data_IF_659391512201
#
_entry.id   IF_659391512201
#
_cell.length_a   1.000
_cell.length_b   1.000
_cell.length_c   1.000
_cell.angle_alpha   90.00
_cell.angle_beta   90.00
_cell.angle_gamma   90.00
#
_symmetry.space_group_name_H-M   'P 1'
#
loop_
_entity.id
_entity.type
_entity.pdbx_description
1 polymer ?
#
# COMPACT_ATOMS: atom_id res chain seq x y z
N UNK A 1 -0.15 13.50 -9.50
CA UNK A 1 0.72 12.29 -8.20
C UNK A 1 1.67 12.82 -7.22
N UNK A 2 2.21 14.06 -7.74
CA UNK A 2 3.15 14.58 -7.15
C UNK A 2 2.34 14.80 -5.27
N UNK A 3 1.02 14.88 -5.30
CA UNK A 3 0.45 15.50 -4.31
C UNK A 3 0.48 13.77 -3.17
N UNK A 4 0.21 12.78 -3.95
CA UNK A 4 0.54 11.13 -3.48
C UNK A 4 1.81 11.06 -3.08
N UNK A 5 2.82 11.40 -3.62
CA UNK A 5 4.18 10.67 -3.70
C UNK A 5 4.80 10.69 -2.27
N UNK A 6 4.60 11.73 -1.01
CA UNK A 6 4.91 11.87 -0.04
C UNK A 6 4.16 10.75 1.01
N UNK A 7 2.98 10.48 0.38
CA UNK A 7 1.85 10.04 1.58
C UNK A 7 2.39 8.22 1.71
N UNK A 8 2.86 7.69 2.80
CA UNK A 8 3.10 6.33 2.96
C UNK A 8 2.08 4.96 2.98
N UNK A 9 0.73 5.27 2.68
CA UNK A 9 -0.16 4.46 2.36
C UNK A 9 -0.13 4.68 1.06
N UNK A 10 0.25 5.30 0.39
CA UNK A 10 0.33 5.19 -1.18
C UNK A 10 1.28 4.52 -1.67
N UNK A 11 2.83 4.65 -0.87
CA UNK A 11 4.02 3.92 -0.94
C UNK A 11 3.57 2.48 -0.72
N UNK A 12 3.24 2.26 0.46
CA UNK A 12 3.06 0.93 0.25
C UNK A 12 1.61 0.26 0.07
N UNK A 13 0.88 0.73 -0.64
CA UNK A 13 0.08 0.42 -1.77
C UNK A 13 0.83 -0.04 -3.02
N UNK A 14 1.82 1.27 -3.47
CA UNK A 14 2.59 0.96 -4.81
C UNK A 14 3.55 -0.64 -4.67
N UNK A 15 4.19 -0.82 -3.40
CA UNK A 15 5.27 -1.43 -3.00
C UNK A 15 4.44 -2.99 -3.18
N UNK A 16 3.36 -2.82 -2.30
CA UNK A 16 2.63 -4.62 -2.10
C UNK A 16 2.31 -5.00 -3.27
N UNK A 17 1.42 -4.20 -3.80
CA UNK A 17 0.22 -4.64 -5.01
C UNK A 17 1.31 -5.02 -5.80
N UNK A 18 2.75 -4.12 -6.55
CA UNK A 18 3.65 -4.60 -7.32
C UNK A 18 4.35 -5.81 -6.71
N UNK A 19 4.37 -6.45 -5.84
CA UNK A 19 5.49 -7.25 -5.06
C UNK A 19 4.22 -8.84 -4.91
N UNK A 20 2.66 -8.70 -5.25
CA UNK A 20 1.83 -9.56 -5.35
C UNK A 20 1.22 -9.86 -3.81
N UNK A 21 1.77 -8.76 -2.48
CA UNK A 21 1.80 -9.65 -1.17
C UNK A 21 0.70 -8.63 -0.81
N UNK A 22 -0.28 -7.51 -1.97
CA UNK A 22 -1.29 -7.17 -1.44
C UNK A 22 -2.39 -7.74 -2.75
N UNK A 23 -3.50 -8.42 -1.68
CA UNK A 23 -4.62 -8.47 -2.55
C UNK A 23 -5.44 -7.21 -2.67
N UNK A 24 -6.00 -6.25 -4.16
CA UNK A 24 -6.90 -5.35 -3.96
C UNK A 24 -8.41 -5.69 -3.86
N UNK A 25 -9.20 -4.82 -3.49
CA UNK A 25 -10.49 -5.30 -3.08
C UNK A 25 -11.53 -4.76 -4.61
N UNK A 26 -12.15 -5.57 -4.98
CA UNK A 26 -12.82 -5.46 -5.85
C UNK A 26 -13.35 -3.93 -6.17
N UNK A 27 -13.82 -3.62 -7.31
CA UNK A 27 -13.92 -2.41 -7.59
C UNK A 27 -15.31 -2.21 -7.05
N UNK A 28 -15.46 -0.85 -5.93
CA UNK A 28 -16.74 -0.38 -5.95
C UNK A 28 -17.46 0.21 -7.56
N UNK A 29 -18.81 -0.30 -7.61
CA UNK A 29 -19.74 0.85 -7.93
C UNK A 29 -20.57 1.99 -7.74
N UNK A 30 -20.64 2.98 -8.86
CA UNK A 30 -21.92 4.43 -8.48
C UNK A 30 -22.60 3.48 -8.81
N UNK A 31 -23.94 4.67 -8.80
CA UNK A 31 -25.51 4.13 -8.75
C UNK A 31 -25.62 4.24 -10.65
N UNK A 32 -24.52 4.49 -11.23
CA UNK A 32 -24.52 4.63 -12.61
C UNK A 32 -23.68 3.35 -13.04
N UNK A 33 -23.73 2.68 -12.27
CA UNK A 33 -22.49 1.14 -12.79
C UNK A 33 -21.59 1.13 -12.88
N UNK A 34 -20.59 2.77 -12.91
CA UNK A 34 -19.29 3.07 -13.33
C UNK A 34 -18.23 2.69 -12.21
N UNK A 35 -17.34 2.14 -12.39
CA UNK A 35 -16.20 1.60 -11.64
C UNK A 35 -15.51 3.22 -10.73
N UNK A 36 -15.34 3.06 -9.67
CA UNK A 36 -15.04 3.54 -8.87
C UNK A 36 -13.26 3.50 -8.54
N UNK A 37 -12.86 4.88 -9.08
CA UNK A 37 -11.06 4.73 -9.35
C UNK A 37 -10.75 6.10 -8.33
N UNK A 38 -9.91 5.65 -7.57
CA UNK A 38 -9.26 6.45 -6.55
C UNK A 38 -8.13 7.36 -7.43
N UNK A 39 -8.01 8.31 -7.18
CA UNK A 39 -6.88 9.57 -7.61
C UNK A 39 -5.56 8.70 -6.93
N UNK A 40 -5.03 8.28 -8.24
CA UNK A 40 -3.28 8.08 -8.13
C UNK A 40 -3.32 6.18 -8.21
N UNK A 41 -4.39 5.46 -8.31
CA UNK A 41 -4.41 4.24 -8.65
C UNK A 41 -3.60 4.01 -10.04
N UNK A 42 -3.07 2.54 -10.00
CA UNK A 42 -1.88 2.54 -11.03
C UNK A 42 -2.45 0.65 -11.21
N UNK A 43 -2.89 0.08 -11.04
CA UNK A 43 -3.06 -1.17 -10.98
C UNK A 43 -4.47 -1.78 -10.78
N UNK A 44 -4.61 -2.66 -12.35
CA UNK A 44 -5.83 -3.36 -12.32
C UNK A 44 -6.57 -4.17 -11.70
N UNK A 45 -7.74 -4.44 -11.02
CA UNK A 45 -8.10 -4.74 -10.33
C UNK A 45 -9.55 -5.60 -10.73
N UNK A 46 -9.59 -6.00 -12.20
CA UNK A 46 -10.87 -6.55 -12.59
C UNK A 46 -9.52 -7.97 -12.57
N UNK A 47 -11.19 -8.95 -12.39
CA UNK A 47 -11.01 -10.63 -12.37
C UNK A 47 -10.16 -11.25 -13.27
N UNK A 48 -9.15 -12.00 -12.96
CA UNK A 48 -8.57 -12.28 -14.18
C UNK A 48 -7.46 -11.70 -15.47
N UNK A 49 -7.80 -10.52 -14.84
CA UNK A 49 -6.63 -9.42 -15.37
C UNK A 49 -5.14 -10.17 -15.62
N UNK A 50 -4.65 -10.40 -16.67
CA UNK A 50 -3.19 -10.94 -17.04
C UNK A 50 -2.21 -9.80 -16.87
N UNK A 51 -3.01 -8.23 -16.45
CA UNK A 51 -1.75 -6.95 -16.24
C UNK A 51 -2.59 -6.36 -15.35
N UNK A 52 -2.83 -7.29 -14.32
CA UNK A 52 -3.29 -6.93 -12.60
C UNK A 52 -2.01 -6.35 -11.55
N UNK A 53 -1.04 -6.97 -11.52
CA UNK A 53 0.11 -6.48 -11.32
C UNK A 53 0.93 -6.00 -11.82
N UNK A 54 0.87 -5.15 -13.27
CA UNK A 54 1.48 -4.44 -14.27
C UNK A 54 1.13 -2.64 -13.46
N UNK A 55 2.16 -2.68 -12.80
CA UNK A 55 2.08 -0.68 -12.65
C UNK A 55 1.93 0.20 -14.06
N UNK A 56 0.96 0.83 -13.75
CA UNK A 56 0.65 2.26 -15.20
C UNK A 56 1.97 2.99 -14.59
N UNK A 57 2.13 3.94 -15.60
CA UNK A 57 2.43 5.20 -15.57
C UNK A 57 1.48 6.10 -14.95
N UNK A 58 0.77 6.34 -14.86
CA UNK A 58 -0.37 7.26 -14.54
C UNK A 58 -1.96 6.41 -14.43
N UNK A 59 -3.31 6.86 -13.68
CA UNK A 59 -4.12 6.75 -13.52
C UNK A 59 -4.75 7.08 -15.37
N UNK A 60 -4.64 7.88 -15.77
CA UNK A 60 -5.52 7.84 -16.99
C UNK A 60 -4.98 6.44 -18.28
N UNK A 61 -3.76 6.47 -17.85
CA UNK A 61 -3.28 4.98 -18.56
C UNK A 61 -4.08 3.61 -18.25
N UNK A 62 -4.36 3.52 -16.08
CA UNK A 62 -5.09 2.63 -16.33
C UNK A 62 -6.36 2.95 -16.54
N UNK A 63 -7.18 3.83 -16.60
CA UNK A 63 -8.75 4.23 -16.99
C UNK A 63 -8.90 3.73 -18.81
N UNK A 64 -7.80 3.83 -19.45
CA UNK A 64 -7.80 3.26 -21.01
C UNK A 64 -7.61 2.06 -20.86
N UNK A 65 -6.49 1.23 -19.82
CA UNK A 65 -6.88 -0.39 -20.05
C UNK A 65 -8.28 -0.79 -19.36
N UNK A 66 -8.83 -0.25 -18.36
CA UNK A 66 -10.06 -0.61 -18.07
C UNK A 66 -11.15 -0.99 -18.82
N UNK A 67 -11.51 0.11 -19.62
CA UNK A 67 -12.08 0.52 -20.88
C UNK A 67 -11.67 -0.24 -21.87
N UNK A 68 -10.78 -1.55 -21.86
CA UNK A 68 -10.76 -2.85 -22.74
C UNK A 68 -11.14 -3.97 -22.16
N UNK A 69 -11.76 -3.59 -21.10
CA UNK A 69 -12.16 -5.53 -20.70
C UNK A 69 -13.73 -4.72 -20.48
N UNK A 70 -14.83 -5.77 -21.34
CA UNK A 70 -16.29 -5.89 -21.78
C UNK A 70 -16.82 -5.59 -20.72
N UNK A 71 -18.14 -4.88 -20.45
CA UNK A 71 -18.95 -4.47 -19.09
C UNK A 71 -17.96 -3.32 -18.75
N UNK A 72 -16.94 -2.94 -18.75
CA UNK A 72 -16.70 -2.06 -17.98
C UNK A 72 -17.01 -0.41 -17.72
N UNK A 73 -17.49 -0.19 -17.32
CA UNK A 73 -17.74 1.76 -17.61
C UNK A 73 -17.42 2.30 -16.29
N UNK A 74 -16.73 3.55 -16.71
CA UNK A 74 -16.26 4.30 -16.18
C UNK A 74 -16.51 6.03 -15.91
N UNK A 75 -16.64 6.62 -14.67
CA UNK A 75 -16.95 8.21 -14.22
C UNK A 75 -16.23 8.67 -15.56
N UNK A 76 -16.94 9.93 -15.68
CA UNK A 76 -16.00 10.83 -16.76
C UNK A 76 -14.81 11.59 -16.12
N UNK A 77 -13.53 10.90 -16.43
CA UNK A 77 -12.18 11.55 -15.56
C UNK A 77 -12.36 12.34 -15.20
N UNK A 78 -11.04 12.58 -14.29
CA UNK A 78 -10.17 14.17 -14.24
C UNK A 78 -10.22 14.96 -15.11
N UNK A 79 -10.93 15.61 -15.22
CA UNK A 79 -10.71 16.80 -16.65
C UNK A 79 -9.03 17.31 -15.98
N UNK A 80 -8.69 17.69 -17.38
CA UNK A 80 -7.00 17.75 -17.33
C UNK A 80 -7.05 19.40 -16.15
N UNK A 81 -6.63 19.36 -15.08
CA UNK A 81 -6.69 20.32 -13.74
C UNK A 81 -6.28 19.68 -13.08
N UNK A 82 -5.99 20.72 -11.41
CA UNK A 82 -5.58 20.77 -10.68
C UNK A 82 -6.53 19.96 -9.61
N UNK A 83 -6.13 18.91 -9.24
CA UNK A 83 -6.95 17.60 -8.01
C UNK A 83 -7.43 18.35 -6.99
N UNK A 84 -9.06 18.63 -6.69
CA UNK A 84 -8.74 19.12 -5.68
C UNK A 84 -8.11 18.16 -4.11
N UNK A 85 -8.13 18.88 -3.07
CA UNK A 85 -7.87 18.16 -1.70
C UNK A 85 -8.82 17.52 -1.19
N UNK A 86 -10.27 17.34 -1.44
CA UNK A 86 -10.75 16.05 -1.20
C UNK A 86 -10.89 15.20 -1.84
N UNK A 87 -10.86 15.26 -2.80
CA UNK A 87 -10.25 13.92 -3.45
C UNK A 87 -8.57 13.17 -3.35
N UNK A 88 -7.86 14.11 -2.88
CA UNK A 88 -6.89 13.16 -2.51
C UNK A 88 -6.72 12.61 -0.91
N UNK A 89 -7.73 13.29 -0.20
CA UNK A 89 -7.90 13.02 0.54
C UNK A 89 -8.76 11.87 0.81
N UNK A 90 -9.75 11.50 0.18
CA UNK A 90 -10.37 10.37 -0.13
C UNK A 90 -9.28 9.22 -0.34
N UNK A 91 -8.91 9.59 -2.05
CA UNK A 91 -7.68 8.58 -1.61
C UNK A 91 -6.59 7.82 -1.12
N UNK A 92 -6.33 8.94 -0.54
CA UNK A 92 -5.39 8.65 1.16
C UNK A 92 -6.30 8.04 2.06
N UNK A 93 -7.40 7.98 2.54
CA UNK A 93 -8.86 7.19 2.82
C UNK A 93 -8.85 5.62 2.80
N UNK A 94 -8.86 5.59 1.62
CA UNK A 94 -8.68 4.76 0.60
C UNK A 94 -7.78 3.58 0.50
N UNK A 95 -6.18 4.06 0.60
CA UNK A 95 -4.59 3.52 0.84
C UNK A 95 -4.87 2.98 2.07
N UNK A 96 -5.39 3.52 3.34
CA UNK A 96 -4.86 3.45 4.39
C UNK A 96 -5.89 2.09 4.68
N UNK A 97 -7.24 2.17 4.21
CA UNK A 97 -8.22 0.74 4.70
C UNK A 97 -7.21 -0.30 4.05
N UNK A 98 -7.04 0.11 3.32
CA UNK A 98 -6.25 -2.02 2.22
C UNK A 98 -5.75 -2.11 3.43
N UNK A 99 -5.08 -1.49 5.08
CA UNK A 99 -4.14 -1.96 5.79
C UNK A 99 -4.81 -1.91 7.04
N UNK A 100 -6.09 -1.93 7.21
CA UNK A 100 -7.03 -1.40 9.02
C UNK A 100 -7.24 -2.78 9.16
N UNK A 101 -5.76 -4.06 9.62
CA UNK A 101 -6.06 -4.82 10.55
C UNK A 101 -5.16 -4.72 11.40
N UNK A 102 -4.76 -3.45 12.01
CA UNK A 102 -3.62 -2.83 12.68
C UNK A 102 -3.88 -3.15 13.97
N UNK A 103 -3.94 -4.58 14.87
CA UNK A 103 -3.36 -4.78 16.01
C UNK A 103 -1.63 -5.80 14.91
N UNK A 104 -0.88 -5.59 16.07
CA UNK A 104 0.36 -6.27 15.95
C UNK A 104 0.49 -7.64 16.15
N UNK A 105 0.35 -8.64 15.24
CA UNK A 105 1.01 -9.63 15.02
C UNK A 105 2.21 -10.12 15.61
N UNK A 106 2.57 -10.49 17.04
CA UNK A 106 3.78 -11.09 17.00
C UNK A 106 4.02 -12.21 16.10
N UNK A 107 5.12 -12.16 15.43
CA UNK A 107 5.60 -13.03 14.44
C UNK A 107 5.22 -14.70 14.53
N UNK A 108 5.15 -15.62 13.65
CA UNK A 108 5.18 -16.50 13.51
C UNK A 108 6.13 -17.28 12.59
N UNK A 109 6.90 -18.05 12.98
CA UNK A 109 8.03 -18.35 12.31
C UNK A 109 8.22 -18.36 10.52
N UNK A 110 9.20 -18.49 10.24
CA UNK A 110 9.73 -18.89 8.83
C UNK A 110 9.71 -18.25 7.03
N UNK A 111 10.21 -17.72 7.10
CA UNK A 111 11.21 -18.02 5.77
C UNK A 111 12.31 -17.08 5.23
N UNK A 112 13.45 -17.18 5.61
CA UNK A 112 14.25 -16.33 4.65
C UNK A 112 14.34 -16.56 2.86
N UNK A 113 14.54 -15.68 2.47
CA UNK A 113 14.87 -15.52 1.02
C UNK A 113 15.55 -14.25 0.74
N UNK A 114 16.99 -14.59 0.53
CA UNK A 114 18.29 -13.62 0.15
C UNK A 114 17.53 -13.59 -0.86
N UNK A 115 17.36 -12.54 -1.89
CA UNK A 115 18.06 -11.98 -3.26
C UNK A 115 18.60 -10.64 -3.52
N UNK A 116 19.95 -10.19 -3.73
CA UNK A 116 20.19 -8.95 -3.91
C UNK A 116 20.03 -8.81 -5.37
N UNK A 117 19.66 -7.47 -5.49
CA UNK A 117 19.87 -6.59 -6.81
C UNK A 117 19.57 -5.09 -6.76
N UNK A 118 20.98 -4.84 -7.26
CA UNK A 118 21.32 -2.95 -6.99
C UNK A 118 19.95 -1.96 -7.52
N UNK A 119 19.22 -1.53 -6.79
CA UNK A 119 19.12 -0.01 -7.11
C UNK A 119 19.80 0.79 -6.18
N UNK A 120 19.18 2.22 -6.13
CA UNK A 120 19.41 3.25 -4.94
C UNK A 120 19.07 2.41 -4.02
N UNK A 121 20.27 1.41 -3.50
CA UNK A 121 19.48 0.87 -2.07
C UNK A 121 18.74 1.26 -1.25
N UNK A 122 17.51 1.45 -1.14
CA UNK A 122 16.69 1.97 0.37
C UNK A 122 17.44 0.93 1.29
N UNK A 123 18.30 1.39 2.77
CA UNK A 123 19.33 0.42 3.87
C UNK A 123 18.04 -0.09 4.01
N UNK A 124 18.32 -1.66 5.11
CA UNK A 124 17.90 -2.73 5.15
C UNK A 124 17.31 -2.14 6.54
N UNK A 125 15.97 -2.51 7.06
CA UNK A 125 15.64 -1.79 8.13
C UNK A 125 16.52 -2.88 9.30
N UNK A 126 16.94 -1.89 10.33
CA UNK A 126 17.91 -2.32 11.63
C UNK A 126 17.04 -3.41 12.47
N UNK A 127 16.58 -4.49 12.24
CA UNK A 127 15.97 -5.46 13.51
C UNK A 127 17.24 -5.88 14.48
N UNK A 128 16.69 -6.19 16.01
CA UNK A 128 17.71 -7.15 16.65
C UNK A 128 17.07 -8.46 16.49
N UNK A 129 17.53 -9.60 16.94
CA UNK A 129 17.91 -10.64 16.98
C UNK A 129 16.33 -11.70 17.40
N UNK A 130 15.85 -10.80 17.86
CA UNK A 130 13.61 -11.48 17.43
C UNK A 130 13.46 -11.07 16.79
N UNK A 131 13.73 -9.69 15.52
CA UNK A 131 12.91 -9.87 14.57
C UNK A 131 12.18 -8.40 14.46
N UNK A 132 11.71 -7.88 16.14
CA UNK A 132 11.17 -6.57 16.02
C UNK A 132 12.50 -5.79 15.74
N UNK A 133 12.17 -4.24 15.13
CA UNK A 133 12.79 -3.01 14.88
C UNK A 133 13.59 -2.81 16.22
N UNK A 134 14.84 -2.28 15.88
CA UNK A 134 16.15 -1.73 17.01
C UNK A 134 16.03 -0.78 16.83
N UNK A 135 15.14 0.14 17.16
CA UNK A 135 14.45 1.57 17.28
C UNK A 135 15.42 2.42 17.24
N UNK A 136 16.41 2.51 18.67
CA UNK A 136 17.61 2.92 18.37
C UNK A 136 18.43 3.41 17.15
N UNK A 137 18.96 2.03 16.35
CA UNK A 137 19.44 2.40 14.81
C UNK A 137 18.55 2.51 13.89
N UNK A 138 17.41 2.80 13.79
CA UNK A 138 16.38 3.06 12.97
C UNK A 138 16.51 4.35 12.86
N UNK A 139 16.59 4.99 14.47
CA UNK A 139 16.80 6.51 14.50
C UNK A 139 17.89 7.12 14.02
N UNK A 140 19.20 6.10 14.31
CA UNK A 140 20.34 6.62 13.98
C UNK A 140 19.94 6.74 12.39
N UNK A 141 19.87 5.66 11.77
CA UNK A 141 19.90 5.48 10.09
C UNK A 141 18.85 6.65 9.93
N UNK A 142 17.85 7.31 9.94
CA UNK A 142 16.92 8.42 9.90
C UNK A 142 17.51 9.37 10.08
N UNK A 143 18.40 9.47 11.02
CA UNK A 143 18.92 10.67 11.23
C UNK A 143 20.25 10.85 10.35
N UNK A 144 21.33 9.89 9.65
CA UNK A 144 21.92 9.78 8.44
C UNK A 144 21.72 10.25 7.39
N UNK A 145 20.13 9.82 7.05
CA UNK A 145 19.43 9.84 5.83
C UNK A 145 18.76 11.48 6.03
N UNK A 146 19.47 12.37 7.22
CA UNK A 146 18.67 13.55 6.94
C UNK A 146 17.44 14.36 7.28
N UNK A 147 16.81 13.13 8.48
CA UNK A 147 15.23 13.26 8.50
C UNK A 147 15.55 13.49 10.31
N UNK A 148 14.81 14.47 10.82
CA UNK A 148 14.48 14.81 12.20
C UNK A 148 13.46 13.43 13.08
N UNK A 149 14.19 13.49 13.92
CA UNK A 149 13.03 12.23 15.05
C UNK A 149 12.54 13.15 16.29
N UNK A 150 11.50 13.42 16.35
CA UNK A 150 10.02 12.38 15.86
C UNK A 150 9.54 12.65 14.28
N UNK A 151 9.20 11.91 13.86
CA UNK A 151 8.45 12.32 12.32
C UNK A 151 7.07 12.94 12.57
N UNK A 152 6.51 13.48 11.66
CA UNK A 152 5.33 14.30 12.07
C UNK A 152 3.96 13.50 12.43
N UNK A 153 4.13 12.13 11.70
CA UNK A 153 2.87 11.34 12.57
C UNK A 153 2.97 10.99 13.50
N UNK A 154 4.04 10.98 14.35
CA UNK A 154 4.42 10.28 15.29
C UNK A 154 4.10 11.42 16.78
N UNK A 155 4.73 12.57 16.17
CA UNK A 155 4.38 13.70 17.27
C UNK A 155 5.83 13.71 18.60
N UNK A 156 6.23 12.22 18.82
CA UNK A 156 6.90 12.25 20.15
C UNK A 156 7.49 11.63 19.81
N UNK A 157 9.05 11.90 20.39
CA UNK A 157 10.63 10.89 20.18
C UNK A 157 10.24 9.53 20.85
N UNK A 158 9.97 9.43 22.13
CA UNK A 158 9.27 8.06 22.33
C UNK A 158 8.77 7.14 21.31
N UNK A 159 8.07 7.53 20.69
CA UNK A 159 6.63 6.94 19.86
C UNK A 159 7.21 6.82 18.38
N UNK A 160 8.24 7.27 17.91
CA UNK A 160 8.77 7.01 16.14
C UNK A 160 9.66 6.12 16.37
N UNK A 161 9.43 5.39 15.06
CA UNK A 161 10.65 4.02 14.92
C UNK A 161 10.12 2.94 15.61
N UNK A 162 9.15 3.20 16.25
CA UNK A 162 7.99 1.53 16.86
C UNK A 162 7.22 0.74 16.64
N UNK A 163 6.84 1.17 15.64
CA UNK A 163 5.25 0.75 14.93
C UNK A 163 5.13 1.28 13.58
N UNK A 164 5.08 0.40 12.35
CA UNK A 164 5.07 0.69 11.42
C UNK A 164 3.68 0.87 10.59
N UNK A 165 2.65 0.70 11.27
CA UNK A 165 1.20 1.66 11.36
C UNK A 165 1.25 3.56 11.20
N UNK A 166 2.16 3.11 12.34
CA UNK A 166 2.21 4.85 12.73
C UNK A 166 3.34 5.81 12.33
N UNK A 167 4.49 5.21 12.57
CA UNK A 167 5.91 6.24 11.71
C UNK A 167 6.22 6.06 9.87
N UNK A 168 6.23 7.16 9.78
CA UNK A 168 6.53 7.32 8.34
C UNK A 168 7.59 6.85 8.39
N UNK A 169 8.88 6.71 9.15
CA UNK A 169 10.36 6.68 8.49
C UNK A 169 10.48 4.61 8.19
N UNK A 170 9.19 4.10 8.22
CA UNK A 170 9.13 2.72 7.69
C UNK A 170 9.62 2.58 6.11
N UNK A 171 9.21 3.56 5.56
CA UNK A 171 8.82 3.93 4.09
C UNK A 171 10.57 3.64 3.20
N UNK A 172 11.48 4.66 4.33
CA UNK A 172 12.82 4.92 3.98
C UNK A 172 13.48 3.77 4.10
N UNK A 173 13.19 2.57 4.66
CA UNK A 173 13.72 1.31 4.84
C UNK A 173 13.50 -0.15 3.78
N UNK A 174 14.33 -0.94 3.20
CA UNK A 174 13.98 -2.54 2.94
C UNK A 174 13.54 -3.18 3.95
N UNK A 175 11.97 -2.94 4.20
CA UNK A 175 11.36 -3.45 5.53
C UNK A 175 11.54 -5.20 5.38
N UNK A 176 11.72 -5.79 4.72
CA UNK A 176 11.75 -7.31 4.45
C UNK A 176 9.75 -7.59 5.10
N UNK A 177 10.14 -8.18 5.77
CA UNK A 177 8.73 -8.92 6.13
C UNK A 177 7.86 -8.33 7.10
N UNK A 178 8.42 -6.65 7.43
CA UNK A 178 7.94 -5.72 8.68
C UNK A 178 7.10 -4.41 7.07
N UNK A 179 6.08 -5.18 6.76
CA UNK A 179 5.10 -4.37 6.33
C UNK A 179 3.83 -4.08 7.04
N UNK A 180 2.70 -3.14 7.15
CA UNK A 180 1.58 -2.80 7.48
C UNK A 180 0.52 -4.44 6.96
N UNK A 181 0.28 -4.83 8.10
CA UNK A 181 -0.79 -5.64 8.18
C UNK A 181 -1.79 -5.77 6.99
N UNK A 182 -2.10 -6.33 5.98
CA UNK A 182 -3.18 -5.89 5.03
C UNK A 182 -4.32 -5.88 6.03
N UNK A 183 -5.69 -5.77 5.76
CA UNK A 183 -7.04 -5.68 6.22
C UNK A 183 -7.23 -7.55 5.56
N UNK A 184 -7.46 -7.76 6.40
CA UNK A 184 -7.95 -9.64 5.94
C UNK A 184 -9.08 -9.54 5.00
N UNK A 185 -9.28 -9.74 4.12
CA UNK A 185 -10.61 -10.22 3.40
C UNK A 185 -10.84 -11.13 3.90
N UNK A 186 -12.28 -11.26 4.37
CA UNK A 186 -12.75 -12.01 4.88
C UNK A 186 -13.13 -12.97 3.72
N UNK A 187 -12.48 -14.16 3.96
CA UNK A 187 -12.83 -15.65 3.18
C UNK A 187 -13.81 -15.90 3.07
N UNK A 188 -15.13 -15.69 2.46
CA UNK A 188 -16.22 -16.37 3.07
C UNK A 188 -16.79 -17.79 2.44
N UNK A 189 -15.69 -18.93 2.97
CA UNK A 189 -16.01 -20.11 3.14
C UNK A 189 -17.14 -20.29 2.66
N UNK A 190 -18.05 -20.39 1.55
CA UNK A 190 -19.19 -20.91 1.46
C UNK A 190 -19.00 -22.73 1.39
N UNK A 191 -18.82 -23.38 2.58
CA UNK A 191 -18.78 -24.89 2.45
C UNK A 191 -19.85 -25.75 1.81
N UNK A 192 -20.30 -26.02 1.33
CA UNK A 192 -20.84 -26.83 0.57
C UNK A 192 -22.24 -27.66 1.57
N UNK A 193 -23.09 -27.53 0.56
CA UNK A 193 -24.75 -28.48 1.16
C UNK A 193 -25.02 -29.04 0.19
N UNK A 194 -24.46 -30.63 -0.23
CA UNK A 194 -25.19 -31.62 -1.15
C UNK A 194 -26.27 -32.05 -0.13
N UNK A 195 -27.50 -32.20 -0.88
CA UNK A 195 -28.60 -32.90 -0.38
C UNK A 195 -30.27 -32.09 -1.30
N UNK A 196 -30.82 -32.90 -2.39
CA UNK A 196 -31.43 -34.20 -2.88
C UNK A 196 -31.24 -34.45 -3.68
#
# INVERSE_FOLDING_TARGET
MATLAPNKWYQWYLREVETGKLVLPDYETNDDDELQIYYGELFCRVPDCVRAQKKYTSTNNLRTHLLTHDGVKLEQGLVGGRVKQKEVDDAIRSYKSLFSGAEPQKSAEGSASSAENAGPSTPILPLKKDGTVHVTNMRKKVAELGHKVPCDSCGKRNDCCKDVNKCDYFILFDCGSVCPTPASQVDTEDEQGVEA
#
